data_IF_595105996772
#
_entry.id   IF_595105996772
#
_cell.length_a   1.000
_cell.length_b   1.000
_cell.length_c   1.000
_cell.angle_alpha   90.00
_cell.angle_beta   90.00
_cell.angle_gamma   90.00
#
_symmetry.space_group_name_H-M   'P 1'
#
loop_
_entity.id
_entity.type
_entity.pdbx_description
1 polymer ?
#
# COMPACT_ATOMS: atom_id res chain seq x y z
N UNK A 1 -20.89 24.71 17.13
CA UNK A 1 -19.98 23.07 17.29
C UNK A 1 -18.86 23.33 15.78
N UNK A 2 -17.34 23.10 16.18
CA UNK A 2 -16.48 23.36 15.12
C UNK A 2 -16.40 22.74 14.20
N UNK A 3 -17.25 23.00 13.21
CA UNK A 3 -16.92 22.60 11.29
C UNK A 3 -15.50 21.89 11.10
N UNK A 4 -14.29 22.70 11.19
CA UNK A 4 -13.36 22.50 10.93
C UNK A 4 -12.86 21.17 11.34
N UNK A 5 -13.12 20.91 12.79
CA UNK A 5 -12.89 19.65 14.00
C UNK A 5 -13.65 18.40 13.19
N UNK A 6 -14.55 18.86 12.75
CA UNK A 6 -15.71 17.46 11.99
C UNK A 6 -14.93 17.18 10.92
N UNK A 7 -14.68 18.21 9.80
CA UNK A 7 -14.21 18.13 8.67
C UNK A 7 -13.09 16.95 8.16
N UNK A 8 -11.88 17.83 9.48
CA UNK A 8 -10.26 17.15 10.21
C UNK A 8 -11.06 15.31 10.15
N UNK A 9 -11.80 14.84 10.83
CA UNK A 9 -11.71 13.96 11.65
C UNK A 9 -12.58 13.28 10.29
N UNK A 10 -13.31 13.86 9.54
CA UNK A 10 -13.94 13.20 8.40
C UNK A 10 -12.86 12.48 7.30
N UNK A 11 -11.96 13.56 6.62
CA UNK A 11 -10.58 13.22 5.90
C UNK A 11 -10.02 12.24 6.71
N UNK A 12 -9.23 12.45 7.99
CA UNK A 12 -8.28 11.42 8.55
C UNK A 12 -8.58 9.92 8.51
N UNK A 13 -10.37 9.92 8.58
CA UNK A 13 -10.84 8.63 8.18
C UNK A 13 -11.05 7.90 6.90
N UNK A 14 -11.58 8.90 5.56
CA UNK A 14 -10.98 8.36 4.47
C UNK A 14 -9.23 8.07 4.31
N UNK A 15 -8.35 8.86 4.71
CA UNK A 15 -7.20 8.26 4.71
C UNK A 15 -6.72 6.69 5.39
N UNK A 16 -7.54 6.81 6.68
CA UNK A 16 -7.24 5.64 7.33
C UNK A 16 -7.79 4.53 6.40
N UNK A 17 -8.56 4.44 5.83
CA UNK A 17 -9.38 3.24 4.80
C UNK A 17 -8.42 3.42 3.27
N UNK A 18 -7.95 4.48 2.79
CA UNK A 18 -7.42 4.45 1.88
C UNK A 18 -6.00 3.81 1.61
N UNK A 19 -5.58 3.33 3.47
CA UNK A 19 -3.67 3.31 3.27
C UNK A 19 -3.53 1.65 2.41
N UNK A 20 -4.31 0.96 2.62
CA UNK A 20 -3.96 -0.09 1.35
C UNK A 20 -4.14 -0.11 0.59
N UNK A 21 -5.05 0.64 -0.16
CA UNK A 21 -5.78 0.88 -1.82
C UNK A 21 -4.17 2.12 -2.51
N UNK A 22 -3.42 3.39 -1.36
CA UNK A 22 -2.81 3.90 -1.45
C UNK A 22 -1.13 2.94 -1.77
N UNK A 23 -1.05 2.19 -0.68
CA UNK A 23 0.32 1.05 -0.15
C UNK A 23 0.26 0.46 -1.65
N UNK A 24 -0.80 0.05 -1.94
CA UNK A 24 -0.51 -0.87 -3.06
C UNK A 24 -0.31 0.15 -4.45
N UNK A 25 -1.43 0.88 -4.40
CA UNK A 25 -0.75 2.16 -5.61
C UNK A 25 0.48 2.23 -5.54
N UNK A 26 0.95 2.85 -4.70
CA UNK A 26 2.84 3.04 -4.73
C UNK A 26 3.42 1.94 -4.47
N UNK A 27 2.81 0.44 -4.49
CA UNK A 27 3.89 -0.89 -5.35
C UNK A 27 3.90 -0.77 -6.21
N UNK A 28 2.93 -0.59 -6.90
CA UNK A 28 2.45 -0.65 -8.20
C UNK A 28 3.69 0.06 -9.19
N UNK A 29 3.14 1.51 -8.82
CA UNK A 29 3.97 2.81 -9.10
C UNK A 29 5.79 2.76 -8.87
N UNK A 30 6.20 2.10 -7.94
CA UNK A 30 7.51 1.72 -7.83
C UNK A 30 7.94 0.60 -8.91
N UNK A 31 7.36 -0.46 -8.64
CA UNK A 31 7.65 -1.68 -9.07
C UNK A 31 7.87 -1.43 -10.34
N UNK A 32 6.64 -0.72 -11.41
CA UNK A 32 6.76 -0.72 -12.89
C UNK A 32 7.23 0.40 -13.30
N UNK A 33 7.15 1.47 -12.40
CA UNK A 33 7.86 2.46 -12.88
C UNK A 33 9.67 2.58 -12.93
N UNK A 34 9.59 1.78 -11.58
CA UNK A 34 11.36 1.49 -11.23
C UNK A 34 12.49 0.66 -12.15
N UNK A 35 11.15 -0.84 -12.75
CA UNK A 35 11.55 -1.30 -13.65
C UNK A 35 11.84 -0.82 -15.16
N UNK A 36 10.88 0.01 -15.96
CA UNK A 36 10.86 0.75 -16.78
C UNK A 36 11.75 1.87 -16.89
N UNK A 37 11.77 2.39 -15.90
CA UNK A 37 13.42 3.57 -16.23
C UNK A 37 14.59 2.99 -15.94
N UNK A 38 14.45 1.64 -15.14
CA UNK A 38 16.37 1.20 -14.52
C UNK A 38 16.42 -0.12 -16.14
N UNK A 39 15.43 -0.27 -16.59
CA UNK A 39 15.49 -1.26 -17.81
C UNK A 39 16.16 -0.10 -19.17
N UNK A 40 15.56 1.30 -19.29
CA UNK A 40 16.10 2.39 -19.94
C UNK A 40 17.24 2.64 -19.89
N UNK A 41 17.67 3.00 -18.77
CA UNK A 41 19.53 3.56 -18.04
C UNK A 41 20.43 2.36 -18.43
N UNK A 42 19.72 0.96 -18.52
CA UNK A 42 21.02 0.03 -18.40
C UNK A 42 21.29 0.16 -17.12
N UNK A 43 20.86 0.48 -16.19
CA UNK A 43 21.66 0.47 -14.73
C UNK A 43 21.94 -0.26 -13.73
N UNK A 44 20.99 -1.02 -13.47
CA UNK A 44 21.32 -2.62 -12.95
C UNK A 44 21.03 -3.73 -13.85
N UNK A 45 21.42 -4.94 -12.89
CA UNK A 45 21.39 -5.75 -13.29
C UNK A 45 19.26 -6.55 -13.76
N UNK A 46 19.63 -7.53 -13.84
CA UNK A 46 17.75 -7.87 -14.18
C UNK A 46 17.90 -8.64 -12.38
N UNK A 47 18.73 -9.13 -11.92
CA UNK A 47 18.93 -9.29 -10.55
C UNK A 47 18.15 -8.89 -9.26
N UNK A 48 19.16 -7.77 -9.47
CA UNK A 48 19.26 -6.63 -8.91
C UNK A 48 17.91 -6.00 -8.33
N UNK A 49 17.56 -5.61 -9.84
CA UNK A 49 15.94 -5.72 -9.98
C UNK A 49 15.09 -6.29 -9.87
N UNK A 50 15.22 -7.34 -9.64
CA UNK A 50 13.97 -8.60 -8.60
C UNK A 50 14.21 -8.71 -7.48
N UNK A 51 15.27 -8.31 -6.62
CA UNK A 51 15.73 -8.22 -5.31
C UNK A 51 15.03 -6.64 -4.43
N UNK A 52 15.03 -5.65 -5.42
CA UNK A 52 14.79 -4.45 -5.17
C UNK A 52 13.18 -4.45 -5.11
N UNK A 53 12.76 -5.30 -6.24
CA UNK A 53 11.16 -5.05 -6.27
C UNK A 53 10.37 -6.56 -4.96
N UNK A 54 10.87 -7.31 -4.85
CA UNK A 54 11.22 -8.31 -3.74
C UNK A 54 11.02 -7.51 -2.29
N UNK A 55 11.63 -6.55 -2.30
CA UNK A 55 12.63 -5.78 -0.57
C UNK A 55 11.02 -4.24 -0.92
N UNK A 56 10.59 -4.08 -1.55
CA UNK A 56 9.39 -3.32 -1.57
C UNK A 56 8.26 -3.90 -1.56
N UNK A 57 7.99 -4.91 -2.16
CA UNK A 57 7.18 -5.90 -2.05
C UNK A 57 6.59 -6.14 -0.63
N UNK A 58 7.67 -7.18 -0.43
CA UNK A 58 7.25 -7.29 1.62
C UNK A 58 7.55 -6.38 2.25
N UNK A 59 8.13 -4.82 2.40
CA UNK A 59 8.34 -3.76 3.02
C UNK A 59 6.93 -3.22 3.02
N UNK A 60 6.03 -2.96 2.02
CA UNK A 60 4.81 -2.78 1.68
C UNK A 60 4.03 -3.59 2.53
N UNK A 61 3.71 -4.93 1.83
CA UNK A 61 2.83 -5.74 3.10
C UNK A 61 3.24 -5.96 4.32
N UNK A 62 4.43 -5.63 4.64
CA UNK A 62 4.56 -5.72 6.16
C UNK A 62 3.97 -4.26 6.55
N UNK A 63 4.51 -3.40 6.06
CA UNK A 63 3.73 -2.16 6.69
C UNK A 63 2.13 -2.35 6.69
N UNK A 64 1.41 -2.75 5.74
CA UNK A 64 -0.20 -2.96 5.81
C UNK A 64 -0.51 -3.81 6.37
N UNK A 65 0.52 -4.93 7.15
CA UNK A 65 -0.03 -6.51 7.89
C UNK A 65 -0.03 -5.77 9.58
N UNK A 66 1.39 -4.58 9.43
CA UNK A 66 1.23 -3.97 10.77
C UNK A 66 0.39 -3.21 11.21
N UNK A 67 -0.37 -2.40 9.95
CA UNK A 67 -1.49 -1.47 9.97
C UNK A 67 -2.46 -2.10 10.43
N UNK A 68 -2.87 -3.34 9.84
CA UNK A 68 -4.02 -4.03 10.30
C UNK A 68 -3.98 -5.09 11.64
N UNK A 69 -2.64 -4.97 12.03
CA UNK A 69 -2.57 -4.97 13.46
C UNK A 69 -2.97 -4.41 14.72
N UNK A 70 -2.68 -3.05 14.83
CA UNK A 70 -3.04 -2.00 15.23
C UNK A 70 -3.82 -0.83 14.43
N UNK A 71 -5.28 -1.38 14.34
CA UNK A 71 -5.84 -0.43 13.46
C UNK A 71 -6.22 0.83 14.64
N UNK A 72 -6.23 0.74 16.01
CA UNK A 72 -6.40 1.91 16.57
C UNK A 72 -4.98 2.75 16.75
N UNK A 73 -4.12 2.53 16.94
CA UNK A 73 -2.85 3.09 17.04
C UNK A 73 -2.84 4.17 15.74
N UNK A 74 -2.82 3.14 14.56
CA UNK A 74 -3.29 3.77 12.86
C UNK A 74 -4.10 5.13 13.18
N UNK A 75 -5.26 4.70 13.53
CA UNK A 75 -6.08 5.61 13.10
C UNK A 75 -5.99 6.88 14.36
N UNK A 76 -5.52 6.89 15.37
CA UNK A 76 -5.00 7.99 16.35
C UNK A 76 -4.09 8.76 16.19
N UNK A 77 -2.91 8.04 15.16
CA UNK A 77 -2.00 8.93 14.51
C UNK A 77 -2.16 9.61 13.10
N UNK A 78 -3.07 9.02 12.61
CA UNK A 78 -3.49 9.64 11.37
C UNK A 78 -4.63 10.82 11.50
N UNK A 79 -5.82 11.14 12.82
CA UNK A 79 -6.80 11.62 12.74
C UNK A 79 -6.32 11.92 13.77
N UNK A 80 -4.76 12.20 14.82
CA UNK A 80 -4.93 12.58 16.38
C UNK A 80 -6.29 12.59 17.17
N UNK A 81 -7.56 11.68 16.39
CA UNK A 81 -8.30 11.92 17.77
C UNK A 81 -8.93 10.65 18.31
N UNK A 82 -9.74 10.29 19.20
CA UNK A 82 -9.93 8.66 19.33
C UNK A 82 -11.16 8.23 18.06
N UNK A 83 -11.41 6.87 18.01
CA UNK A 83 -12.49 6.14 17.22
C UNK A 83 -13.91 6.26 17.56
N UNK A 84 -14.85 6.50 16.61
CA UNK A 84 -15.82 6.81 16.51
C UNK A 84 -16.90 5.32 17.36
N UNK A 85 -16.91 4.92 18.45
CA UNK A 85 -17.45 4.02 19.12
C UNK A 85 -18.85 3.18 18.54
N UNK A 86 -19.38 4.08 18.11
CA UNK A 86 -20.81 3.72 16.99
C UNK A 86 -20.44 2.85 15.70
N UNK A 87 -19.49 3.70 14.98
CA UNK A 87 -19.27 3.47 13.27
C UNK A 87 -17.55 2.59 13.55
N UNK A 88 -16.86 2.52 14.69
CA UNK A 88 -15.64 1.60 14.68
C UNK A 88 -15.71 -0.04 13.96
N UNK A 89 -16.63 -0.59 14.40
CA UNK A 89 -16.61 -1.72 13.41
C UNK A 89 -16.50 -1.81 12.08
N UNK A 90 -18.06 -0.90 11.25
CA UNK A 90 -17.87 -1.00 9.94
C UNK A 90 -16.51 -0.48 9.29
N UNK A 91 -15.80 0.81 10.30
CA UNK A 91 -14.40 1.01 9.55
C UNK A 91 -13.44 0.32 9.70
N UNK A 92 -13.48 -0.57 10.74
CA UNK A 92 -12.41 -1.54 10.60
C UNK A 92 -12.33 -2.73 10.05
N UNK A 93 -13.92 -3.33 9.80
CA UNK A 93 -14.45 -4.04 8.55
C UNK A 93 -13.91 -3.70 7.55
N UNK A 94 -14.09 -2.60 6.80
CA UNK A 94 -13.90 -1.77 5.37
C UNK A 94 -12.35 -2.01 4.92
N UNK A 95 -11.44 -1.28 6.31
CA UNK A 95 -9.86 -1.36 6.41
C UNK A 95 -9.54 -2.31 6.14
N UNK A 96 -9.81 -3.74 6.95
CA UNK A 96 -9.26 -5.54 6.42
C UNK A 96 -9.89 -5.30 5.23
N UNK A 97 -11.03 -5.00 4.60
CA UNK A 97 -10.92 -6.04 3.49
C UNK A 97 -10.26 -4.44 2.08
N UNK A 98 -10.09 -4.17 2.18
CA UNK A 98 -9.81 -3.17 1.40
C UNK A 98 -8.49 -3.02 1.43
N UNK A 99 -7.68 -3.30 2.93
CA UNK A 99 -6.18 -3.96 2.87
C UNK A 99 -5.83 -5.20 2.69
N UNK A 100 -6.73 -6.20 3.02
CA UNK A 100 -6.26 -7.87 2.29
C UNK A 100 -6.93 -7.75 1.01
N UNK A 101 -7.91 -6.84 0.32
CA UNK A 101 -7.61 -6.79 -1.26
C UNK A 101 -6.14 -6.15 -1.52
N UNK A 102 -5.91 -5.41 -0.88
CA UNK A 102 -4.81 -5.11 -1.22
C UNK A 102 -3.39 -5.65 -1.40
N UNK A 103 -3.44 -6.54 -0.70
CA UNK A 103 -2.40 -7.73 -0.43
C UNK A 103 -2.83 -8.61 -1.40
N UNK A 104 -4.00 -9.09 -1.57
CA UNK A 104 -4.25 -10.03 -3.00
C UNK A 104 -3.95 -9.41 -3.62
N UNK A 105 -3.99 -7.79 -4.38
CA UNK A 105 -3.21 -7.69 -5.31
C UNK A 105 -1.34 -7.86 -5.22
N UNK A 106 -0.94 -7.36 -4.38
CA UNK A 106 0.36 -7.13 -4.70
C UNK A 106 0.85 -8.96 -4.26
N UNK A 107 0.61 -9.75 -3.89
CA UNK A 107 0.92 -10.95 -4.15
C UNK A 107 0.50 -11.81 -5.74
N UNK A 108 -0.92 -10.84 -6.38
CA UNK A 108 -1.06 -11.56 -7.47
C UNK A 108 0.25 -10.42 -8.43
N UNK A 109 0.41 -9.61 -8.42
CA UNK A 109 1.72 -8.81 -8.81
C UNK A 109 3.32 -9.55 -8.87
N UNK A 110 2.90 -9.78 -7.30
CA UNK A 110 4.73 -10.63 -7.03
C UNK A 110 4.38 -11.86 -8.08
N UNK A 111 3.55 -12.68 -8.43
CA UNK A 111 3.15 -14.05 -9.19
C UNK A 111 3.57 -13.05 -10.34
N UNK A 112 2.65 -12.52 -10.71
CA UNK A 112 2.72 -11.80 -12.36
C UNK A 112 4.76 -11.59 -12.33
N UNK A 113 5.26 -11.08 -11.88
CA UNK A 113 6.39 -10.26 -11.89
C UNK A 113 7.49 -11.62 -12.38
N UNK A 114 7.11 -12.92 -11.86
CA UNK A 114 7.60 -14.07 -11.90
C UNK A 114 7.67 -14.55 -13.34
N UNK A 115 6.48 -14.30 -14.17
CA UNK A 115 6.33 -14.19 -15.33
C UNK A 115 6.77 -13.51 -16.49
N UNK A 116 6.93 -12.39 -16.17
CA UNK A 116 7.36 -11.25 -17.12
C UNK A 116 8.87 -11.09 -17.26
N UNK A 117 9.35 -11.41 -18.64
CA UNK A 117 10.98 -11.17 -18.96
C UNK A 117 11.21 -9.74 -19.03
N UNK A 118 11.66 -9.46 -17.59
CA UNK A 118 11.66 -7.84 -17.38
C UNK A 118 12.40 -6.32 -18.14
N UNK A 119 13.06 -7.15 -18.93
CA UNK A 119 13.98 -6.24 -19.74
C UNK A 119 14.51 -7.55 -21.18
N UNK A 120 14.38 -8.17 -21.19
CA UNK A 120 14.81 -9.11 -22.74
C UNK A 120 13.75 -8.68 -23.77
N UNK A 121 12.28 -7.96 -23.39
CA UNK A 121 11.99 -7.74 -24.73
C UNK A 121 12.36 -6.54 -25.74
N UNK A 122 13.42 -5.71 -24.58
CA UNK A 122 13.72 -4.12 -25.44
C UNK A 122 14.82 -4.42 -26.12
N UNK A 123 15.62 -5.86 -26.43
CA UNK A 123 16.76 -5.78 -26.57
C UNK A 123 16.79 -6.23 -28.10
#
# INVERSE_FOLDING_TARGET
MDDRNSARQMIGTFVFLLVGPIAWALNLTLIYGAQSSLCAFGALSPTAIRILVGIICLGLAGCVLGAMARPVAVFQRITGASAPEDQWPFIRGTMRLLAGLSVLGMLYFALASLFVPGCDVLR
#
